data_IF_089831582742
#
_entry.id   IF_089831582742
#
_cell.length_a   1.000
_cell.length_b   1.000
_cell.length_c   1.000
_cell.angle_alpha   90.00
_cell.angle_beta   90.00
_cell.angle_gamma   90.00
#
_symmetry.space_group_name_H-M   'P 1'
#
loop_
_entity.id
_entity.type
_entity.pdbx_description
1 polymer ?
#
# COMPACT_ATOMS: atom_id res chain seq x y z
N UNK A 1 -4.04 15.43 -26.53
CA UNK A 1 -3.80 13.85 -25.17
C UNK A 1 -2.12 14.98 -24.94
N UNK A 2 -2.02 15.21 -23.67
CA UNK A 2 -1.39 15.24 -22.52
C UNK A 2 -0.04 16.04 -22.08
N UNK A 3 -0.01 16.80 -20.96
CA UNK A 3 1.44 16.75 -20.16
C UNK A 3 1.42 17.60 -19.04
N UNK A 4 -0.03 16.92 -17.86
CA UNK A 4 -0.39 17.85 -16.83
C UNK A 4 0.40 17.14 -15.73
N UNK A 5 0.57 15.76 -15.84
CA UNK A 5 0.24 15.16 -14.53
C UNK A 5 1.59 14.21 -14.24
N UNK A 6 2.77 14.82 -14.70
CA UNK A 6 4.19 14.01 -14.58
C UNK A 6 4.55 14.69 -13.47
N UNK A 7 4.37 14.85 -11.91
CA UNK A 7 4.87 14.73 -10.77
C UNK A 7 4.98 13.61 -10.55
N UNK A 8 6.07 12.80 -10.65
CA UNK A 8 6.76 11.88 -10.16
C UNK A 8 7.88 11.81 -9.74
N UNK A 9 8.60 12.73 -9.18
CA UNK A 9 9.63 12.09 -8.56
C UNK A 9 9.40 11.29 -7.13
N UNK A 10 10.32 10.33 -6.61
CA UNK A 10 10.29 9.49 -5.67
C UNK A 10 8.94 10.08 -4.73
N UNK A 11 8.34 9.36 -3.92
CA UNK A 11 7.63 9.93 -2.62
C UNK A 11 8.42 10.50 -1.78
N UNK A 12 8.65 11.41 -0.99
CA UNK A 12 9.26 12.20 0.19
C UNK A 12 8.13 11.25 1.52
N UNK A 13 9.32 11.08 2.63
CA UNK A 13 9.19 10.74 4.27
C UNK A 13 7.78 11.10 4.58
N UNK A 14 6.92 11.93 4.49
CA UNK A 14 6.12 13.17 4.80
C UNK A 14 4.92 12.10 3.99
N UNK A 15 4.63 12.11 2.51
CA UNK A 15 3.73 11.60 1.70
C UNK A 15 3.93 9.61 1.85
N UNK A 16 4.79 8.90 2.33
CA UNK A 16 5.28 7.85 3.08
C UNK A 16 4.35 7.77 4.45
N UNK A 17 4.87 8.56 4.93
CA UNK A 17 3.25 8.18 6.20
C UNK A 17 2.58 8.28 6.06
N UNK A 18 1.88 9.64 5.71
CA UNK A 18 0.02 10.14 5.17
C UNK A 18 -0.31 8.81 4.26
N UNK A 19 0.26 8.15 3.49
CA UNK A 19 0.33 6.93 3.33
C UNK A 19 -0.16 5.59 3.61
N UNK A 20 0.92 5.13 4.49
CA UNK A 20 0.91 3.98 5.48
C UNK A 20 -0.19 4.03 6.96
N UNK A 21 -0.48 5.76 7.15
CA UNK A 21 -1.28 5.87 8.09
C UNK A 21 -2.96 5.96 7.69
N UNK A 22 -3.24 6.12 6.27
CA UNK A 22 -4.44 6.06 5.26
C UNK A 22 -4.79 4.55 5.65
N UNK A 23 -3.46 3.29 4.80
CA UNK A 23 -3.38 2.20 4.87
C UNK A 23 -4.05 1.58 5.98
N UNK A 24 -3.21 1.35 7.05
CA UNK A 24 -3.21 0.78 8.25
C UNK A 24 -4.74 1.22 9.29
N UNK A 25 -5.90 2.39 8.42
CA UNK A 25 -6.65 2.79 8.80
C UNK A 25 -7.78 1.92 8.09
N UNK A 26 -7.32 1.85 6.93
CA UNK A 26 -8.92 1.59 5.86
C UNK A 26 -8.85 -0.16 5.41
N UNK A 27 -7.45 -0.55 5.99
CA UNK A 27 -6.91 -1.82 5.56
C UNK A 27 -6.15 -2.62 6.83
N UNK A 28 -7.03 -2.61 8.18
CA UNK A 28 -6.47 -2.80 9.24
C UNK A 28 -5.76 -3.96 9.85
N UNK A 29 -6.77 -4.75 9.29
CA UNK A 29 -6.47 -6.41 8.78
C UNK A 29 -5.52 -6.78 8.26
N UNK A 30 -5.31 -6.25 6.66
CA UNK A 30 -4.76 -6.93 5.87
C UNK A 30 -3.08 -6.20 6.14
N UNK A 31 -3.18 -4.88 6.75
CA UNK A 31 -1.92 -4.89 7.33
C UNK A 31 -0.83 -5.16 8.26
N UNK A 32 -1.87 -5.50 9.22
CA UNK A 32 -1.29 -6.56 10.18
C UNK A 32 -0.66 -7.73 10.34
N UNK A 33 -1.42 -7.91 9.56
CA UNK A 33 -1.43 -9.79 8.49
C UNK A 33 0.13 -9.47 7.88
N UNK A 34 -0.13 -8.66 6.86
CA UNK A 34 0.78 -8.50 5.42
C UNK A 34 2.28 -8.07 7.09
N UNK A 35 2.44 -7.13 7.87
CA UNK A 35 3.40 -6.97 8.23
C UNK A 35 3.97 -8.09 9.50
N UNK A 36 3.14 -8.98 9.51
CA UNK A 36 3.94 -10.60 9.93
C UNK A 36 4.12 -11.44 9.06
N UNK A 37 4.35 -11.39 7.48
CA UNK A 37 4.46 -11.92 6.53
C UNK A 37 3.37 -12.74 6.22
N UNK A 38 1.96 -12.66 6.62
CA UNK A 38 0.76 -13.65 6.55
C UNK A 38 0.33 -13.48 5.57
N UNK A 39 -0.42 -14.53 4.98
CA UNK A 39 -1.25 -14.21 4.41
C UNK A 39 -2.60 -13.43 4.00
N UNK A 40 -2.79 -12.52 2.97
CA UNK A 40 -4.23 -11.67 3.52
C UNK A 40 -5.28 -12.57 3.18
N UNK A 41 -6.54 -12.95 3.84
CA UNK A 41 -8.07 -13.56 3.56
C UNK A 41 -8.49 -13.35 2.11
N UNK A 42 -9.44 -14.72 1.44
CA UNK A 42 -9.95 -14.53 0.61
C UNK A 42 -10.71 -13.73 0.67
N UNK A 43 -11.81 -13.16 1.73
CA UNK A 43 -12.51 -11.80 2.21
C UNK A 43 -12.03 -10.82 1.83
N UNK A 44 -10.64 -10.55 2.24
CA UNK A 44 -10.42 -9.35 1.78
C UNK A 44 -10.20 -8.39 1.01
N UNK A 45 -10.84 -7.28 1.24
CA UNK A 45 -10.96 -5.87 -0.36
C UNK A 45 -9.80 -5.80 -1.20
N UNK A 46 -8.55 -6.54 -0.77
CA UNK A 46 -7.03 -6.55 -1.12
C UNK A 46 -6.43 -7.66 -2.19
N UNK A 47 -7.62 -8.73 -1.86
CA UNK A 47 -6.78 -10.18 -2.11
C UNK A 47 -6.04 -10.45 -3.71
N UNK A 48 -7.40 -9.91 -4.62
CA UNK A 48 -7.05 -9.48 -5.90
C UNK A 48 -6.07 -9.08 -6.61
N UNK A 49 -5.57 -7.94 -5.69
CA UNK A 49 -4.04 -6.90 -6.43
C UNK A 49 -2.90 -7.95 -5.36
N UNK A 50 -2.74 -8.65 -5.08
CA UNK A 50 -2.02 -9.71 -4.24
C UNK A 50 -0.79 -8.70 -3.52
N UNK A 51 -1.49 -8.23 -2.93
CA UNK A 51 -1.25 -7.15 -2.04
C UNK A 51 0.47 -7.73 -1.07
N UNK A 52 1.03 -6.67 -1.05
CA UNK A 52 2.28 -6.68 -0.19
C UNK A 52 2.49 -5.18 0.72
N UNK A 53 3.58 -5.29 1.55
CA UNK A 53 4.11 -4.23 1.87
C UNK A 53 5.67 -4.22 1.54
N UNK A 54 6.00 -3.24 0.87
CA UNK A 54 7.67 -2.71 -0.02
C UNK A 54 8.47 -2.61 1.72
N UNK A 55 9.34 -2.02 1.12
CA UNK A 55 10.58 -1.56 2.27
C UNK A 55 10.28 -0.49 2.64
N UNK A 56 9.34 0.59 2.59
CA UNK A 56 8.54 1.31 2.75
C UNK A 56 7.67 0.96 3.86
N UNK A 57 7.01 0.14 4.18
CA UNK A 57 5.66 -0.47 4.77
C UNK A 57 4.51 0.02 4.23
N UNK A 58 4.81 0.39 2.93
CA UNK A 58 3.37 0.36 2.12
C UNK A 58 2.34 -0.45 1.41
N UNK A 59 1.81 -0.51 1.56
CA UNK A 59 0.64 -1.69 0.89
C UNK A 59 0.71 -1.41 -0.64
N UNK A 60 1.66 -2.09 -1.47
CA UNK A 60 1.38 -1.93 -3.03
C UNK A 60 1.05 -3.14 -3.77
N UNK A 61 0.70 -3.04 -4.79
CA UNK A 61 0.50 -4.38 -5.98
C UNK A 61 1.87 -5.35 -6.23
N UNK A 62 2.03 -6.59 -6.20
CA UNK A 62 2.91 -6.55 -6.96
C UNK A 62 2.70 -6.97 -8.38
N UNK A 63 3.62 -5.96 -9.46
CA UNK A 63 3.94 -6.45 -10.74
C UNK A 63 3.99 -8.05 -11.66
#
# INVERSE_FOLDING_TARGET
MKKEDRVSGPLNVVEIEMIKETQRRYFAEEYDKLSKNQKVGISSKLIKLNPRLDTEGVIRRWQ
#
